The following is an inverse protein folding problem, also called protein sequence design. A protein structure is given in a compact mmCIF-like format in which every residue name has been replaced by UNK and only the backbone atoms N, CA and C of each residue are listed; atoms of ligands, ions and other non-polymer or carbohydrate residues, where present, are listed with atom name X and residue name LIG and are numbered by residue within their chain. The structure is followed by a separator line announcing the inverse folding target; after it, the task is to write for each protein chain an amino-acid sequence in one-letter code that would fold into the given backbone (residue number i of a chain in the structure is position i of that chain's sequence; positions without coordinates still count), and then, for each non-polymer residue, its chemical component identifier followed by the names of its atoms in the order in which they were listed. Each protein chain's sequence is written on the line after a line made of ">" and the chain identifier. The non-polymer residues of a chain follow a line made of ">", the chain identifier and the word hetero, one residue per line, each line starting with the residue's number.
data_IF_475563660885
#
_entry.id   IF_475563660885
#
_cell.length_a   1.000
_cell.length_b   1.000
_cell.length_c   1.000
_cell.angle_alpha   90.00
_cell.angle_beta   90.00
_cell.angle_gamma   90.00
#
_symmetry.space_group_name_H-M   'P 1'
#
loop_
_entity.id
_entity.type
_entity.pdbx_description
1 polymer ?
#
# COMPACT_ATOMS: atom_id res chain seq x y z
N UNK A 1 -37.77 -7.25 -132.89
CA UNK A 1 -38.10 -8.38 -133.45
C UNK A 1 -37.89 -9.92 -133.19
N UNK A 2 -39.03 -9.90 -132.28
CA UNK A 2 -39.79 -11.32 -132.13
C UNK A 2 -38.88 -12.67 -132.25
N UNK A 3 -39.57 -13.62 -130.70
CA UNK A 3 -40.80 -14.04 -130.38
C UNK A 3 -40.90 -14.42 -129.40
N UNK A 4 -41.46 -14.52 -128.02
CA UNK A 4 -42.21 -14.79 -127.69
C UNK A 4 -42.62 -16.46 -126.74
N UNK A 5 -42.41 -16.63 -125.58
CA UNK A 5 -43.44 -17.07 -125.07
C UNK A 5 -43.50 -17.55 -123.53
N UNK A 6 -44.00 -17.27 -122.59
CA UNK A 6 -44.75 -17.54 -121.64
C UNK A 6 -44.07 -18.35 -120.04
N UNK A 7 -43.67 -18.09 -119.25
CA UNK A 7 -44.88 -18.91 -118.02
C UNK A 7 -44.54 -18.58 -116.74
N UNK A 8 -45.12 -17.80 -115.65
CA UNK A 8 -45.29 -17.56 -113.99
C UNK A 8 -44.27 -18.22 -113.44
N UNK A 9 -44.30 -17.64 -112.24
CA UNK A 9 -43.15 -17.68 -110.86
C UNK A 9 -43.70 -19.35 -110.48
N UNK A 10 -42.99 -19.55 -108.96
CA UNK A 10 -42.35 -18.78 -107.93
C UNK A 10 -41.23 -19.08 -107.42
N UNK A 11 -40.80 -18.28 -106.20
CA UNK A 11 -39.96 -17.95 -104.83
C UNK A 11 -39.61 -19.06 -104.49
N UNK A 12 -38.16 -19.39 -104.14
CA UNK A 12 -37.85 -19.38 -102.63
C UNK A 12 -36.00 -19.07 -102.69
N UNK A 13 -36.28 -18.57 -101.25
CA UNK A 13 -34.50 -17.73 -101.21
C UNK A 13 -33.37 -18.81 -100.52
N UNK A 14 -31.97 -17.94 -101.20
CA UNK A 14 -31.20 -18.43 -100.39
C UNK A 14 -30.17 -19.56 -100.40
N UNK A 15 -29.63 -20.19 -101.80
CA UNK A 15 -28.81 -20.93 -101.96
C UNK A 15 -27.53 -20.77 -101.26
N UNK A 16 -27.53 -21.45 -100.26
CA UNK A 16 -26.07 -21.52 -99.41
C UNK A 16 -25.19 -22.23 -100.19
N UNK A 17 -24.16 -21.80 -100.64
CA UNK A 17 -23.33 -22.47 -100.99
C UNK A 17 -22.34 -23.08 -100.26
N UNK A 18 -22.64 -24.12 -99.87
CA UNK A 18 -22.05 -24.97 -99.03
C UNK A 18 -20.94 -25.58 -100.16
N UNK A 19 -19.47 -24.93 -99.85
CA UNK A 19 -18.05 -25.78 -99.90
C UNK A 19 -18.10 -26.94 -98.52
N UNK A 20 -18.40 -28.00 -99.38
CA UNK A 20 -17.96 -29.40 -98.62
C UNK A 20 -16.12 -29.53 -99.31
N UNK A 21 -15.19 -29.35 -97.77
CA UNK A 21 -14.07 -29.79 -98.01
C UNK A 21 -14.02 -31.06 -97.90
N UNK A 22 -13.14 -32.00 -98.35
CA UNK A 22 -13.09 -33.50 -98.61
C UNK A 22 -13.32 -34.10 -97.07
N UNK A 23 -13.79 -35.25 -96.96
CA UNK A 23 -14.21 -35.92 -96.26
C UNK A 23 -12.40 -36.56 -95.28
N UNK A 24 -12.40 -36.31 -94.18
CA UNK A 24 -11.15 -37.00 -93.49
C UNK A 24 -11.30 -36.29 -91.98
N UNK A 25 -12.86 -36.36 -90.99
CA UNK A 25 -12.53 -36.39 -89.76
C UNK A 25 -13.33 -37.47 -89.04
N UNK A 26 -12.07 -38.67 -88.92
CA UNK A 26 -11.80 -39.59 -87.63
C UNK A 26 -11.35 -38.88 -87.04
N UNK A 27 -12.10 -38.47 -85.86
CA UNK A 27 -11.73 -37.54 -84.20
C UNK A 27 -12.73 -37.11 -83.27
N UNK A 28 -12.87 -37.75 -82.26
CA UNK A 28 -14.01 -37.62 -80.90
C UNK A 28 -14.02 -35.99 -81.13
N UNK A 29 -14.85 -35.67 -80.30
CA UNK A 29 -15.90 -34.23 -79.34
C UNK A 29 -14.69 -33.17 -79.18
N UNK A 30 -14.37 -31.89 -80.21
CA UNK A 30 -13.21 -31.41 -80.21
C UNK A 30 -12.74 -30.85 -78.73
N UNK A 31 -13.12 -30.76 -77.54
CA UNK A 31 -12.94 -30.55 -76.43
C UNK A 31 -11.99 -32.05 -75.26
N UNK A 32 -12.37 -33.06 -75.99
CA UNK A 32 -11.58 -33.96 -75.40
C UNK A 32 -10.85 -35.09 -76.61
N UNK A 33 -10.04 -33.88 -77.29
CA UNK A 33 -9.00 -34.48 -78.16
C UNK A 33 -8.10 -34.86 -77.05
N UNK A 34 -7.12 -36.26 -77.22
CA UNK A 34 -6.14 -36.61 -76.22
C UNK A 34 -4.90 -36.31 -76.29
N UNK A 35 -4.38 -36.12 -77.65
CA UNK A 35 -3.16 -35.28 -78.53
C UNK A 35 -3.08 -33.96 -77.43
N UNK A 36 -3.85 -33.35 -77.10
CA UNK A 36 -3.50 -31.97 -76.38
C UNK A 36 -3.49 -31.88 -74.89
N UNK A 37 -3.51 -33.18 -74.20
CA UNK A 37 -3.49 -33.03 -72.48
C UNK A 37 -1.96 -33.06 -72.32
N UNK A 38 -1.20 -33.92 -73.09
CA UNK A 38 0.22 -34.06 -72.77
C UNK A 38 0.89 -32.47 -72.44
N UNK A 39 0.47 -31.73 -73.58
CA UNK A 39 0.75 -30.18 -73.45
C UNK A 39 0.14 -29.18 -72.02
N UNK A 40 -1.43 -29.55 -71.90
CA UNK A 40 -1.57 -28.92 -70.88
C UNK A 40 -1.24 -29.63 -69.23
N UNK A 41 -1.27 -30.76 -69.41
CA UNK A 41 -0.43 -30.92 -68.05
C UNK A 41 1.02 -30.69 -67.93
N UNK A 42 1.98 -30.82 -69.18
CA UNK A 42 3.35 -30.06 -69.02
C UNK A 42 3.15 -28.54 -68.51
N UNK A 43 2.40 -27.84 -68.46
CA UNK A 43 1.81 -26.27 -68.11
C UNK A 43 1.26 -26.51 -67.18
N UNK A 44 0.44 -27.23 -66.47
CA UNK A 44 -0.23 -27.48 -65.18
C UNK A 44 1.03 -28.25 -64.47
N UNK A 45 1.68 -28.81 -64.49
CA UNK A 45 2.78 -29.34 -63.51
C UNK A 45 3.72 -28.28 -63.29
N UNK A 46 4.43 -27.12 -64.85
CA UNK A 46 5.15 -25.62 -64.41
C UNK A 46 4.34 -25.00 -63.69
N UNK A 47 3.52 -24.56 -64.16
CA UNK A 47 2.54 -23.47 -63.15
C UNK A 47 2.24 -23.81 -61.87
N UNK A 48 2.08 -24.79 -61.70
CA UNK A 48 1.70 -25.67 -60.25
C UNK A 48 3.39 -25.60 -59.71
N UNK A 49 4.49 -25.66 -59.96
CA UNK A 49 5.87 -25.74 -59.63
C UNK A 49 5.92 -24.40 -59.34
N UNK A 50 5.86 -23.63 -59.66
CA UNK A 50 5.70 -21.90 -59.84
C UNK A 50 5.17 -21.63 -58.39
N UNK A 51 3.94 -21.78 -58.76
CA UNK A 51 2.88 -21.66 -57.58
C UNK A 51 3.50 -22.06 -56.53
N UNK A 52 3.67 -23.45 -56.29
CA UNK A 52 4.45 -23.84 -54.91
C UNK A 52 5.94 -23.57 -54.42
N UNK A 53 6.81 -23.07 -55.77
CA UNK A 53 8.08 -22.29 -55.44
C UNK A 53 7.30 -20.63 -54.71
N UNK A 54 6.67 -20.13 -55.31
CA UNK A 54 6.14 -18.95 -54.37
C UNK A 54 5.35 -19.21 -53.36
N UNK A 55 4.60 -19.98 -52.93
CA UNK A 55 4.24 -20.33 -52.04
C UNK A 55 5.14 -20.84 -50.81
N UNK A 56 6.00 -21.70 -50.80
CA UNK A 56 6.85 -22.13 -49.95
C UNK A 56 7.98 -21.16 -49.66
N UNK A 57 8.50 -20.25 -50.62
CA UNK A 57 9.50 -19.32 -50.53
C UNK A 57 8.89 -17.67 -49.96
N UNK A 58 7.73 -17.47 -50.31
CA UNK A 58 7.15 -16.23 -49.67
C UNK A 58 5.64 -16.35 -48.79
N UNK A 59 5.16 -16.91 -48.98
CA UNK A 59 3.28 -17.19 -48.19
C UNK A 59 3.65 -17.91 -47.19
N UNK A 60 4.89 -18.91 -46.93
CA UNK A 60 4.74 -19.58 -45.67
C UNK A 60 5.39 -18.81 -44.68
N UNK A 61 7.25 -18.49 -44.83
CA UNK A 61 7.58 -17.37 -44.79
C UNK A 61 6.99 -16.33 -43.78
N UNK A 62 6.30 -15.72 -44.35
CA UNK A 62 5.28 -14.25 -43.51
C UNK A 62 4.44 -15.06 -42.61
N UNK A 63 3.73 -15.93 -43.17
CA UNK A 63 2.62 -16.52 -42.46
C UNK A 63 3.40 -16.88 -40.76
N UNK A 64 4.65 -17.90 -41.25
CA UNK A 64 5.71 -18.40 -40.16
C UNK A 64 6.02 -16.88 -38.82
N UNK A 65 6.65 -16.22 -39.89
CA UNK A 65 6.83 -14.48 -38.79
C UNK A 65 6.05 -14.09 -37.99
N UNK A 66 4.64 -13.72 -38.64
CA UNK A 66 3.56 -13.61 -38.07
C UNK A 66 3.22 -13.98 -36.61
N UNK A 67 3.62 -15.29 -36.83
CA UNK A 67 3.07 -16.49 -35.99
C UNK A 67 4.05 -16.76 -34.83
N UNK A 68 5.54 -16.30 -35.35
CA UNK A 68 5.96 -16.29 -34.10
C UNK A 68 6.22 -14.80 -33.05
N UNK A 69 6.01 -13.91 -34.47
CA UNK A 69 5.41 -12.34 -33.20
C UNK A 69 4.78 -12.60 -32.64
N UNK A 70 3.71 -13.15 -32.56
CA UNK A 70 2.42 -12.81 -31.43
C UNK A 70 2.96 -14.26 -30.51
N UNK A 71 3.61 -15.06 -30.59
CA UNK A 71 4.41 -16.20 -29.72
C UNK A 71 5.12 -15.71 -28.73
N UNK A 72 6.25 -14.77 -29.34
CA UNK A 72 7.08 -13.68 -28.60
C UNK A 72 6.90 -12.95 -28.01
N UNK A 73 5.50 -12.30 -28.30
CA UNK A 73 4.55 -11.11 -27.60
C UNK A 73 3.53 -11.82 -26.34
N UNK A 74 3.16 -12.70 -26.56
CA UNK A 74 2.61 -13.44 -25.42
C UNK A 74 3.29 -13.96 -24.28
N UNK A 75 4.81 -14.75 -24.70
CA UNK A 75 5.71 -14.87 -23.95
C UNK A 75 6.46 -13.62 -23.47
N UNK A 76 6.63 -12.70 -24.24
CA UNK A 76 7.34 -11.62 -23.20
C UNK A 76 6.16 -10.65 -22.34
N UNK A 77 4.84 -10.88 -22.58
CA UNK A 77 3.59 -10.03 -22.11
C UNK A 77 3.77 -10.88 -20.67
N UNK A 78 3.72 -12.20 -20.51
CA UNK A 78 3.54 -13.19 -19.24
C UNK A 78 4.79 -13.49 -18.88
N UNK A 79 6.14 -12.93 -19.09
CA UNK A 79 7.14 -13.02 -18.00
C UNK A 79 7.26 -11.42 -17.53
N UNK A 80 6.74 -10.55 -18.20
CA UNK A 80 6.15 -8.97 -17.82
C UNK A 80 5.43 -9.25 -16.86
N UNK A 81 4.28 -9.79 -16.96
CA UNK A 81 2.85 -10.12 -16.03
C UNK A 81 3.84 -11.03 -14.62
N UNK A 82 4.59 -11.93 -14.74
CA UNK A 82 5.03 -12.83 -13.38
C UNK A 82 6.15 -11.99 -12.82
N UNK A 83 6.85 -10.86 -13.77
CA UNK A 83 7.62 -10.05 -12.99
C UNK A 83 6.80 -9.12 -11.91
N UNK A 84 5.98 -8.50 -12.71
CA UNK A 84 5.32 -7.65 -12.03
C UNK A 84 4.69 -7.98 -10.15
N UNK A 85 4.38 -8.80 -10.67
CA UNK A 85 3.78 -10.08 -9.40
C UNK A 85 4.68 -10.30 -8.68
N UNK A 86 5.81 -10.72 -8.95
CA UNK A 86 7.02 -11.38 -8.15
C UNK A 86 7.37 -9.95 -7.50
N UNK A 87 7.41 -8.85 -8.14
CA UNK A 87 7.91 -7.74 -7.54
C UNK A 87 6.41 -6.95 -6.49
N UNK A 88 5.22 -7.16 -6.33
CA UNK A 88 4.26 -6.67 -5.87
C UNK A 88 4.23 -7.78 -5.16
N UNK A 89 4.24 -9.04 -5.02
CA UNK A 89 4.50 -9.77 -3.51
C UNK A 89 5.73 -9.54 -2.56
N UNK A 90 6.79 -9.24 -3.36
CA UNK A 90 7.93 -8.62 -2.55
C UNK A 90 7.56 -7.40 -1.88
N UNK A 91 7.03 -6.58 -2.80
CA UNK A 91 7.02 -5.37 -1.94
C UNK A 91 5.69 -4.85 -1.12
N UNK A 92 4.54 -6.16 -0.97
CA UNK A 92 3.64 -6.55 -0.30
C UNK A 92 4.45 -6.95 1.11
N UNK A 93 5.19 -8.02 1.15
CA UNK A 93 6.41 -8.69 2.36
C UNK A 93 6.75 -7.27 2.84
N UNK A 94 7.55 -6.66 2.23
CA UNK A 94 8.41 -5.76 2.72
C UNK A 94 7.62 -4.84 3.21
N UNK A 95 5.95 -4.18 2.82
CA UNK A 95 5.26 -3.28 3.72
C UNK A 95 4.93 -3.96 5.07
N UNK A 96 4.35 -5.15 4.91
CA UNK A 96 4.10 -6.08 6.14
C UNK A 96 4.97 -5.94 7.52
N UNK A 97 5.98 -6.08 6.62
CA UNK A 97 7.43 -6.03 7.55
C UNK A 97 7.57 -4.72 8.39
N UNK A 98 7.70 -3.92 7.37
CA UNK A 98 8.10 -2.56 7.94
C UNK A 98 7.00 -2.26 8.91
N UNK A 99 5.47 -2.39 8.54
CA UNK A 99 4.07 -2.25 9.03
C UNK A 99 4.26 -2.66 10.93
N UNK A 100 4.55 -4.20 11.04
CA UNK A 100 4.47 -4.92 12.20
C UNK A 100 6.41 -3.89 12.90
N UNK A 101 6.76 -4.23 12.32
CA UNK A 101 8.22 -3.21 12.90
C UNK A 101 8.05 -2.34 13.36
N UNK A 102 7.25 -0.83 12.69
CA UNK A 102 7.10 0.51 13.61
C UNK A 102 6.05 -0.02 14.39
N UNK A 103 4.80 -1.18 14.13
CA UNK A 103 4.40 -0.84 15.41
C UNK A 103 4.80 -1.56 16.53
N UNK A 104 5.98 -2.28 16.32
CA UNK A 104 6.41 -3.51 17.79
C UNK A 104 7.10 -2.15 18.46
N UNK A 105 7.95 -0.99 17.45
CA UNK A 105 8.85 0.27 18.19
C UNK A 105 7.71 0.96 18.26
N UNK A 106 6.80 1.26 18.20
CA UNK A 106 5.90 2.20 19.04
C UNK A 106 5.27 1.59 19.79
N UNK A 107 4.92 0.42 20.40
CA UNK A 107 5.02 -0.18 21.53
C UNK A 107 5.70 -0.21 22.53
N UNK A 108 7.13 -0.55 21.84
CA UNK A 108 8.38 -0.32 22.52
C UNK A 108 8.56 1.17 23.55
N UNK A 109 8.48 2.16 22.32
CA UNK A 109 8.51 3.40 23.06
C UNK A 109 7.46 3.70 24.09
N UNK A 110 6.35 3.55 24.14
CA UNK A 110 5.03 3.49 25.04
C UNK A 110 5.41 3.11 26.08
N UNK A 111 5.93 1.78 25.93
CA UNK A 111 6.72 0.94 27.27
C UNK A 111 7.63 1.65 28.26
N UNK A 112 8.84 2.03 27.29
CA UNK A 112 9.92 2.64 28.17
C UNK A 112 9.29 4.11 28.33
N UNK A 113 8.32 4.94 27.54
CA UNK A 113 7.89 6.12 28.51
C UNK A 113 7.09 6.00 29.33
N UNK A 114 6.39 5.02 29.48
CA UNK A 114 5.45 4.59 30.70
C UNK A 114 6.10 4.31 31.89
N UNK A 115 7.33 3.52 31.63
CA UNK A 115 8.28 3.06 32.72
C UNK A 115 9.38 4.06 32.98
N UNK A 116 9.60 5.10 32.38
CA UNK A 116 10.99 6.19 33.02
C UNK A 116 9.87 7.16 33.27
N UNK A 117 8.49 7.63 32.96
CA UNK A 117 7.44 8.25 33.73
C UNK A 117 6.95 7.97 35.44
N UNK A 118 7.09 6.72 35.18
CA UNK A 118 6.49 5.82 36.47
C UNK A 118 7.84 6.21 37.36
N UNK A 119 8.69 5.82 36.51
CA UNK A 119 10.44 6.21 37.78
C UNK A 119 10.05 7.57 38.73
N UNK A 120 10.15 8.34 37.84
CA UNK A 120 10.49 9.78 37.21
C UNK A 120 9.34 10.17 38.62
N UNK A 121 8.37 9.75 38.45
CA UNK A 121 6.98 10.19 39.27
C UNK A 121 7.21 9.86 41.11
N UNK A 122 7.93 8.10 40.58
CA UNK A 122 8.07 7.73 42.48
C UNK A 122 9.42 8.51 42.73
N UNK A 123 10.12 9.06 41.91
CA UNK A 123 11.59 10.29 42.53
C UNK A 123 10.91 11.19 42.68
N UNK A 124 10.28 11.87 42.32
CA UNK A 124 9.32 13.12 42.38
C UNK A 124 8.35 12.94 43.68
N UNK A 125 8.00 12.05 44.11
CA UNK A 125 6.92 11.70 45.30
C UNK A 125 7.81 11.19 47.02
N UNK A 126 9.16 10.87 45.76
CA UNK A 126 10.11 10.27 47.37
C UNK A 126 10.49 11.84 48.44
N UNK A 127 10.93 12.74 46.90
CA UNK A 127 11.84 13.87 47.31
C UNK A 127 10.53 15.27 47.75
N UNK A 128 9.30 14.72 47.70
CA UNK A 128 8.49 15.87 48.11
C UNK A 128 8.24 15.01 49.58
N UNK A 129 7.92 13.97 49.76
CA UNK A 129 7.93 13.38 50.88
C UNK A 129 8.77 13.55 51.97
N UNK A 130 9.87 13.46 51.70
CA UNK A 130 11.18 13.87 52.02
C UNK A 130 11.20 15.24 52.78
N UNK A 131 11.01 16.31 51.87
CA UNK A 131 10.62 17.66 52.27
C UNK A 131 10.03 17.78 52.79
N UNK A 132 8.76 17.11 52.91
CA UNK A 132 7.37 17.52 53.66
C UNK A 132 7.81 17.22 55.33
N UNK A 133 8.75 15.75 55.44
CA UNK A 133 8.59 15.60 56.44
C UNK A 133 9.84 16.55 57.40
N UNK A 134 10.65 16.65 56.77
CA UNK A 134 11.78 17.99 57.43
C UNK A 134 10.65 19.17 57.38
N UNK A 135 10.01 19.41 56.53
CA UNK A 135 8.93 20.86 56.82
C UNK A 135 7.85 20.64 58.24
N UNK A 136 7.41 19.24 59.07
CA UNK A 136 6.57 18.64 59.92
C UNK A 136 7.63 18.91 60.99
N UNK A 137 8.91 18.50 60.94
CA UNK A 137 9.57 18.83 61.86
C UNK A 137 10.04 19.92 62.37
N UNK A 138 10.36 20.40 61.17
CA UNK A 138 10.44 21.97 61.94
C UNK A 138 9.46 23.04 61.90
N UNK A 139 8.46 22.61 61.94
CA UNK A 139 6.88 23.14 62.51
C UNK A 139 6.67 22.61 63.97
N UNK A 140 6.95 21.56 64.15
CA UNK A 140 6.85 20.78 65.39
C UNK A 140 8.28 21.90 66.21
N UNK A 141 9.51 22.13 65.70
CA UNK A 141 10.03 22.68 67.02
C UNK A 141 10.11 24.21 67.13
N UNK A 142 9.32 24.65 66.05
CA UNK A 142 9.07 26.28 66.24
C UNK A 142 7.59 26.06 66.96
N UNK A 143 6.58 25.15 67.48
CA UNK A 143 5.43 24.99 68.09
C UNK A 143 6.25 25.13 69.16
N UNK A 144 6.77 23.97 69.33
CA UNK A 144 7.36 23.79 71.11
C UNK A 144 7.97 25.09 71.44
N UNK A 145 9.02 25.26 70.67
CA UNK A 145 9.77 26.63 71.28
C UNK A 145 8.72 27.85 71.51
N UNK A 146 7.84 27.91 70.60
CA UNK A 146 6.86 29.01 71.07
C UNK A 146 6.08 28.66 72.27
N UNK A 147 5.76 27.50 72.38
CA UNK A 147 5.04 27.07 73.39
C UNK A 147 5.81 27.15 74.71
N UNK A 148 7.11 26.61 74.41
CA UNK A 148 7.96 26.94 75.83
C UNK A 148 8.22 28.70 76.18
N UNK A 149 8.16 29.32 75.25
CA UNK A 149 8.47 31.11 75.48
C UNK A 149 6.75 31.41 76.12
N UNK A 150 5.96 30.95 75.59
CA UNK A 150 4.90 31.49 76.23
C UNK A 150 4.37 30.88 77.44
N UNK A 151 4.88 29.74 77.96
CA UNK A 151 5.04 29.46 79.12
C UNK A 151 6.07 30.05 79.95
N UNK A 152 7.32 30.48 79.53
CA UNK A 152 8.40 31.27 80.41
C UNK A 152 7.34 32.64 80.62
N UNK A 153 6.73 33.47 79.53
CA UNK A 153 6.11 34.25 79.61
C UNK A 153 5.33 34.32 80.80
N UNK A 154 3.96 33.60 80.66
CA UNK A 154 3.16 33.28 81.69
C UNK A 154 3.45 33.58 82.98
N UNK A 155 4.70 32.49 83.14
CA UNK A 155 5.13 32.42 84.26
C UNK A 155 5.74 33.87 84.93
N UNK A 156 6.64 34.52 84.33
CA UNK A 156 7.07 35.93 84.51
C UNK A 156 5.88 36.95 85.29
N UNK A 157 4.85 36.95 84.25
CA UNK A 157 3.84 37.50 84.71
C UNK A 157 2.93 37.46 85.62
N UNK A 158 2.64 35.95 86.01
CA UNK A 158 2.30 35.38 87.04
C UNK A 158 3.13 35.84 88.45
N UNK A 159 4.57 35.81 88.36
CA UNK A 159 5.19 36.26 89.34
C UNK A 159 5.31 37.76 89.81
N UNK A 160 5.36 38.42 88.62
CA UNK A 160 5.16 39.48 89.03
C UNK A 160 3.73 40.06 89.51
N UNK A 161 2.73 39.72 89.09
CA UNK A 161 1.34 40.20 89.56
C UNK A 161 1.23 39.44 91.12
N UNK A 162 1.68 38.02 91.33
CA UNK A 162 1.98 37.38 92.59
C UNK A 162 2.67 38.42 93.62
N UNK A 163 3.47 39.50 93.45
CA UNK A 163 4.89 39.79 94.25
C UNK A 163 4.14 41.24 94.66
N UNK A 164 3.23 42.04 93.15
CA UNK A 164 2.43 42.98 93.29
C UNK A 164 1.47 43.14 94.55
N UNK A 165 0.81 41.71 94.68
CA UNK A 165 -0.97 41.34 95.18
C UNK A 165 0.08 41.30 96.87
N UNK A 166 1.36 40.82 97.40
CA UNK A 166 1.40 40.20 98.17
C UNK A 166 2.28 41.59 98.89
N UNK A 167 2.62 42.37 98.30
CA UNK A 167 3.38 43.91 98.54
C UNK A 167 2.08 44.72 98.61
N UNK A 168 1.04 44.73 98.14
CA UNK A 168 -0.34 45.49 98.74
C UNK A 168 -0.75 45.10 99.81
N UNK A 169 -0.71 43.94 99.99
CA UNK A 169 -1.26 43.53 101.14
C UNK A 169 -0.80 43.12 102.66
N UNK A 170 0.24 42.69 102.21
CA UNK A 170 1.61 41.96 103.52
C UNK A 170 2.47 43.69 103.76
N UNK A 171 2.87 44.57 102.78
CA UNK A 171 3.86 45.68 102.99
C UNK A 171 4.86 45.17 102.46
N UNK A 172 5.46 44.11 102.71
CA UNK A 172 6.76 43.24 102.45
C UNK A 172 6.70 42.02 101.91
N UNK A 173 7.51 41.89 100.65
CA UNK A 173 7.19 40.79 99.71
C UNK A 173 8.95 40.00 99.52
N UNK A 174 8.73 38.59 99.72
CA UNK A 174 10.25 38.14 99.43
C UNK A 174 9.46 37.72 98.29
N UNK A 175 10.07 38.21 96.94
CA UNK A 175 10.35 37.80 95.49
C UNK A 175 11.07 35.91 95.67
N UNK A 176 11.84 35.73 96.38
CA UNK A 176 12.54 33.90 96.22
C UNK A 176 11.02 33.21 96.63
N UNK A 177 9.71 33.56 97.35
CA UNK A 177 8.94 33.16 97.83
C UNK A 177 7.36 33.08 96.85
N UNK A 178 7.69 34.06 96.10
CA UNK A 178 6.84 34.00 94.73
C UNK A 178 7.08 33.31 94.02
N UNK A 179 8.63 33.16 93.50
CA UNK A 179 8.91 32.31 92.71
C UNK A 179 8.44 30.75 92.68
N UNK A 180 8.87 30.47 94.10
CA UNK A 180 8.41 29.12 94.61
C UNK A 180 7.03 28.73 94.41
N UNK A 181 6.72 29.61 94.90
CA UNK A 181 4.76 28.96 94.94
C UNK A 181 4.60 29.32 93.53
N UNK A 182 4.38 30.01 92.66
CA UNK A 182 4.49 29.87 91.35
C UNK A 182 4.87 28.88 90.51
N UNK A 183 6.15 28.43 90.98
CA UNK A 183 6.67 27.10 90.28
C UNK A 183 6.24 25.80 90.49
N UNK A 184 5.52 25.79 91.72
CA UNK A 184 4.89 24.82 92.69
C UNK A 184 3.44 24.64 91.78
N UNK A 185 2.52 25.56 91.48
CA UNK A 185 1.54 25.53 91.21
C UNK A 185 1.64 25.39 89.21
N UNK A 186 3.02 26.16 88.38
CA UNK A 186 2.77 25.76 86.98
C UNK A 186 3.15 24.45 86.99
N UNK A 187 3.82 23.42 87.56
CA UNK A 187 4.55 22.26 87.25
C UNK A 187 3.34 20.97 86.94
#
# INVERSE_FOLDING_TARGET
>A
MIAEAMAQEPGSELIAETHVPDAEHAGGFPPFDATTFESQIVWLVLSFLALYFLMSRVALPRIATVLEERRDRIADDLDQAAQFKRQTDEAIEAYEKALAEARAKAHEIAQETRDRLHEETERQRQAIEARLAEKISEAEKQIAATKDAALSNVRSVAVDVADTIVTQLLGEADPAAAERAVDTELK
#
